data_IF_036762248341
#
_entry.id   IF_036762248341
#
_cell.length_a   1.000
_cell.length_b   1.000
_cell.length_c   1.000
_cell.angle_alpha   90.00
_cell.angle_beta   90.00
_cell.angle_gamma   90.00
#
_symmetry.space_group_name_H-M   'P 1'
#
loop_
_entity.id
_entity.type
_entity.pdbx_description
1 polymer ?
#
# COMPACT_ATOMS: atom_id res chain seq x y z
N UNK A 1 -0.97 4.72 9.90
CA UNK A 1 -1.05 3.46 8.94
C UNK A 1 -2.17 2.49 8.61
N UNK A 2 -2.86 1.85 7.68
CA UNK A 2 -3.85 1.12 7.75
C UNK A 2 -4.18 0.47 8.78
N UNK A 3 -5.42 0.21 8.95
CA UNK A 3 -5.66 -1.36 10.70
C UNK A 3 -4.53 -1.98 10.60
N UNK A 4 -3.91 -2.52 11.34
CA UNK A 4 -3.13 -3.74 10.96
C UNK A 4 -4.09 -5.13 11.04
N UNK A 5 -3.06 -6.28 10.53
CA UNK A 5 -4.09 -7.29 10.28
C UNK A 5 -3.98 -8.31 11.60
N UNK A 6 -5.14 -8.28 11.70
CA UNK A 6 -5.24 -9.51 12.48
C UNK A 6 -4.77 -11.15 11.99
N UNK A 7 -3.84 -11.91 12.62
CA UNK A 7 -3.35 -12.63 11.63
C UNK A 7 -2.33 -12.96 11.18
N UNK A 8 -1.62 -13.64 10.33
CA UNK A 8 -0.63 -14.05 9.79
C UNK A 8 -0.48 -12.54 8.70
N UNK A 9 0.94 -12.47 8.59
CA UNK A 9 0.81 -10.76 8.02
C UNK A 9 1.62 -11.64 6.39
N UNK A 10 1.48 -10.16 5.31
CA UNK A 10 2.01 -11.12 4.33
C UNK A 10 3.58 -11.05 3.99
N UNK A 11 3.72 -12.28 3.82
CA UNK A 11 5.43 -12.70 3.47
C UNK A 11 6.02 -12.88 4.52
N UNK A 12 7.26 -12.76 5.09
CA UNK A 12 7.57 -13.44 6.57
C UNK A 12 7.24 -12.67 7.43
N UNK A 13 7.57 -11.13 7.82
CA UNK A 13 7.32 -10.32 8.87
C UNK A 13 6.91 -9.17 8.62
N UNK A 14 6.96 -8.21 9.58
CA UNK A 14 5.84 -6.75 9.47
C UNK A 14 6.67 -5.89 8.76
N UNK A 15 8.44 -6.25 8.83
CA UNK A 15 9.01 -5.30 7.51
C UNK A 15 9.17 -5.61 6.25
N UNK A 16 8.76 -7.04 5.98
CA UNK A 16 8.79 -7.57 4.63
C UNK A 16 7.26 -7.13 4.40
N UNK A 17 6.25 -6.97 4.89
CA UNK A 17 4.98 -6.41 4.17
C UNK A 17 4.84 -5.27 4.04
N UNK A 18 5.48 -4.41 4.99
CA UNK A 18 5.63 -3.02 4.64
C UNK A 18 6.68 -2.56 3.29
N UNK A 19 7.58 -3.57 3.37
CA UNK A 19 8.58 -3.09 2.09
C UNK A 19 7.85 -3.83 0.71
N UNK A 20 6.89 -4.64 0.73
CA UNK A 20 6.23 -5.38 -0.38
C UNK A 20 4.75 -4.45 -0.89
N UNK A 21 4.05 -4.03 0.33
CA UNK A 21 2.89 -3.13 -0.26
C UNK A 21 3.45 -2.08 -0.96
N UNK A 22 4.70 -1.16 0.00
CA UNK A 22 5.18 0.30 -1.11
C UNK A 22 5.78 -0.42 -2.06
N UNK A 23 6.14 -1.29 -2.83
CA UNK A 23 6.70 -1.26 -3.97
C UNK A 23 5.36 -1.87 -5.11
N UNK A 24 4.26 -2.58 -4.02
CA UNK A 24 2.85 -2.47 -5.34
C UNK A 24 2.22 -1.26 -5.13
N UNK A 25 2.71 -0.49 -4.54
CA UNK A 25 2.02 0.96 -4.39
C UNK A 25 2.83 1.58 -5.44
N UNK A 26 3.78 1.46 -5.51
CA UNK A 26 4.86 2.41 -6.44
C UNK A 26 4.44 2.09 -7.77
N UNK A 27 3.94 0.56 -8.19
CA UNK A 27 4.57 -0.46 -9.14
C UNK A 27 3.15 0.71 -10.11
N UNK A 28 1.38 0.19 -8.80
CA UNK A 28 0.10 0.89 -9.04
C UNK A 28 0.29 2.07 -10.19
N UNK A 29 0.90 3.21 -9.19
CA UNK A 29 1.28 4.61 -9.71
C UNK A 29 1.53 4.71 -10.68
N UNK A 30 2.79 3.87 -11.26
CA UNK A 30 3.48 4.01 -12.64
C UNK A 30 2.98 3.35 -13.68
N UNK A 31 2.36 2.06 -13.41
CA UNK A 31 1.37 1.51 -14.61
C UNK A 31 -0.14 1.58 -14.90
N UNK A 32 -0.24 2.46 -13.43
CA UNK A 32 -1.89 2.32 -13.55
C UNK A 32 -3.30 1.56 -13.14
N UNK A 33 -2.59 -0.05 -13.42
CA UNK A 33 -3.24 -0.95 -13.45
C UNK A 33 -2.16 -1.89 -13.06
N UNK A 34 -2.25 -3.02 -11.95
CA UNK A 34 -1.42 -4.35 -11.49
C UNK A 34 -2.37 -5.39 -11.98
N UNK A 35 -1.32 -6.59 -12.01
CA UNK A 35 -2.20 -7.73 -11.66
C UNK A 35 -1.30 -8.48 -10.33
N UNK A 36 -2.19 -9.14 -9.58
CA UNK A 36 -1.88 -9.38 -7.94
C UNK A 36 -2.68 -10.18 -7.45
N UNK A 37 -2.09 -11.24 -5.98
CA UNK A 37 -3.47 -11.84 -5.62
C UNK A 37 -4.08 -10.59 -4.64
N UNK A 38 -5.34 -11.81 -5.21
CA UNK A 38 -6.36 -10.49 -4.42
C UNK A 38 -6.36 -10.46 -2.77
N UNK A 39 -5.84 -11.17 -1.98
CA UNK A 39 -5.57 -10.89 -0.50
C UNK A 39 -3.74 -9.63 -0.80
N UNK A 40 -3.12 -9.43 -1.60
CA UNK A 40 -2.59 -8.63 -1.42
C UNK A 40 -2.87 -7.74 -2.14
N UNK A 41 -3.69 -7.41 -2.97
CA UNK A 41 -4.66 -6.46 -3.65
C UNK A 41 -5.98 -5.75 -2.40
N UNK A 42 -6.16 -6.74 -1.51
CA UNK A 42 -7.27 -6.22 -0.57
C UNK A 42 -6.58 -5.23 0.33
N UNK A 43 -5.03 -5.85 0.75
CA UNK A 43 -4.46 -4.94 1.80
C UNK A 43 -3.59 -4.01 0.89
N UNK A 44 -3.79 -3.51 -0.20
CA UNK A 44 -2.99 -2.53 -1.05
C UNK A 44 -3.79 -1.41 -0.90
N UNK A 45 -5.39 -1.82 -0.86
CA UNK A 45 -6.34 -0.55 -1.34
C UNK A 45 -6.05 0.18 -0.28
N UNK A 46 -5.92 0.22 1.17
CA UNK A 46 -6.00 1.57 2.23
C UNK A 46 -4.93 2.20 2.42
N UNK A 47 -3.81 1.54 2.18
CA UNK A 47 -2.51 2.33 1.81
C UNK A 47 -2.62 2.92 0.55
N UNK A 48 -2.95 2.28 -0.81
CA UNK A 48 -2.85 3.34 -2.02
C UNK A 48 -3.94 4.61 -1.85
N UNK A 49 -5.37 4.29 -1.36
CA UNK A 49 -6.08 5.32 -1.26
C UNK A 49 -5.48 6.77 -0.10
N UNK A 50 -5.08 6.08 0.66
CA UNK A 50 -4.42 7.13 2.25
C UNK A 50 -3.32 7.72 1.13
N UNK A 51 -2.67 7.16 0.27
CA UNK A 51 -1.31 8.08 -0.21
C UNK A 51 -1.69 9.19 -1.30
N UNK A 52 -3.31 8.62 -2.22
CA UNK A 52 -3.96 9.65 -2.63
C UNK A 52 -4.38 10.78 -2.48
N UNK A 53 -4.77 10.38 -0.76
CA UNK A 53 -5.74 11.37 -0.17
C UNK A 53 -4.37 12.62 0.30
N UNK A 54 -3.36 12.19 0.33
CA UNK A 54 -2.28 12.90 0.89
C UNK A 54 -1.50 13.52 -0.15
N UNK A 55 -1.63 13.19 -1.59
CA UNK A 55 -1.25 13.91 -2.81
C UNK A 55 -2.40 15.24 -2.73
N UNK A 56 -3.59 14.30 -2.59
CA UNK A 56 -4.80 15.55 -2.97
C UNK A 56 -4.33 16.86 -1.82
N UNK A 57 -3.86 16.48 -0.99
CA UNK A 57 -3.94 17.36 0.08
C UNK A 57 -2.58 18.98 -0.76
N UNK A 58 -1.52 17.94 -1.24
CA UNK A 58 -0.32 18.71 -1.75
C UNK A 58 0.40 19.72 -1.62
N UNK A 59 0.36 19.62 -0.09
CA UNK A 59 1.27 20.28 1.04
C UNK A 59 2.28 19.84 1.33
N UNK A 60 3.49 20.89 2.12
CA UNK A 60 4.61 20.43 2.26
C UNK A 60 4.74 19.14 2.93
N UNK A 61 3.65 19.09 4.17
CA UNK A 61 4.38 17.66 5.00
C UNK A 61 3.36 16.63 4.16
N UNK A 62 2.92 16.42 3.61
CA UNK A 62 1.96 15.28 2.63
C UNK A 62 3.00 14.44 1.39
N UNK A 63 4.28 15.39 1.40
CA UNK A 63 5.09 15.04 0.47
C UNK A 63 6.81 14.14 1.18
#
# INVERSE_FOLDING_TARGET
MPKPTKGPRLGGGPAHERLLLANLAAALFTHKSIKTTETKAKRLRPLAERLITFAKRGDLHAR
#
